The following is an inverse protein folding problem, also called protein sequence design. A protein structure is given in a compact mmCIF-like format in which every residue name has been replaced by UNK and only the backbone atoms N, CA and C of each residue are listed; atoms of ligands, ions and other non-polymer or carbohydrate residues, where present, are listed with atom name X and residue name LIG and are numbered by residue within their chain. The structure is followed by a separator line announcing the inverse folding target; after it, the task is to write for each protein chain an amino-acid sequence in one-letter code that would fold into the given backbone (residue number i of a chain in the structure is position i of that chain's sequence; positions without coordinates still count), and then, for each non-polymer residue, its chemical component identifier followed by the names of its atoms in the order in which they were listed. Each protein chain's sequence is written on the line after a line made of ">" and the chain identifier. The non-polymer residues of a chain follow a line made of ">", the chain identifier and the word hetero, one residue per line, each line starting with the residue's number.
data_IF_515941739538
#
_entry.id   IF_515941739538
#
_cell.length_a   1.000
_cell.length_b   1.000
_cell.length_c   1.000
_cell.angle_alpha   90.00
_cell.angle_beta   90.00
_cell.angle_gamma   90.00
#
_symmetry.space_group_name_H-M   'P 1'
#
loop_
_entity.id
_entity.type
_entity.pdbx_description
1 polymer ?
#
# COMPACT_ATOMS: atom_id res chain seq x y z
N UNK A 1 57.01 -30.11 43.11
CA UNK A 1 56.22 -28.92 41.61
C UNK A 1 54.67 -29.53 41.04
N UNK A 2 54.08 -28.75 40.92
CA UNK A 2 52.30 -28.94 40.28
C UNK A 2 52.60 -29.22 38.82
N UNK A 3 51.99 -30.41 38.15
CA UNK A 3 51.70 -30.12 36.97
C UNK A 3 50.82 -29.61 36.67
N UNK A 4 50.48 -28.88 35.93
CA UNK A 4 49.72 -27.71 35.23
C UNK A 4 48.16 -28.14 34.59
N UNK A 5 46.65 -28.18 35.09
CA UNK A 5 46.01 -28.12 34.55
C UNK A 5 45.36 -27.36 32.60
N UNK A 6 45.01 -28.06 32.28
CA UNK A 6 44.06 -27.74 31.10
C UNK A 6 44.41 -28.27 29.80
N UNK A 7 44.39 -29.36 29.08
CA UNK A 7 44.14 -30.23 27.93
C UNK A 7 42.79 -30.62 27.31
N UNK A 8 41.45 -29.89 27.27
CA UNK A 8 40.15 -29.91 27.46
C UNK A 8 40.52 -30.57 25.77
N UNK A 9 40.63 -32.03 26.03
CA UNK A 9 40.46 -32.67 24.85
C UNK A 9 39.19 -31.97 24.01
N UNK A 10 39.19 -31.85 23.05
CA UNK A 10 38.52 -30.84 22.06
C UNK A 10 37.43 -32.33 21.52
N UNK A 11 36.22 -32.68 21.91
CA UNK A 11 35.40 -34.00 21.19
C UNK A 11 35.40 -33.50 19.98
N UNK A 12 35.92 -34.22 19.05
CA UNK A 12 35.03 -34.61 17.71
C UNK A 12 33.61 -34.59 17.08
N UNK A 13 33.14 -33.68 16.30
CA UNK A 13 31.85 -34.00 16.22
C UNK A 13 31.69 -35.11 15.34
N UNK A 14 30.51 -36.05 15.80
CA UNK A 14 29.94 -36.89 15.41
C UNK A 14 29.98 -36.87 13.70
N UNK A 15 30.24 -38.24 13.38
CA UNK A 15 30.68 -38.42 11.94
C UNK A 15 29.35 -37.96 11.19
N UNK A 16 29.27 -36.81 9.80
CA UNK A 16 28.34 -36.73 9.18
C UNK A 16 27.84 -37.74 8.20
N UNK A 17 26.48 -38.38 8.65
CA UNK A 17 26.06 -39.07 7.30
C UNK A 17 25.75 -38.91 5.89
N UNK A 18 26.47 -37.69 5.64
CA UNK A 18 26.16 -37.39 4.41
C UNK A 18 26.98 -36.75 3.39
N UNK A 19 27.59 -36.86 2.30
CA UNK A 19 28.82 -36.51 1.52
C UNK A 19 28.63 -34.95 1.52
N UNK A 20 29.72 -34.70 2.02
CA UNK A 20 30.29 -33.09 1.83
C UNK A 20 29.43 -32.26 0.41
N UNK A 21 28.94 -31.41 0.71
CA UNK A 21 28.30 -30.82 -0.55
C UNK A 21 29.12 -30.14 -1.20
N UNK A 22 29.30 -30.04 -2.64
CA UNK A 22 30.89 -30.00 -3.15
C UNK A 22 31.06 -28.46 -3.45
N UNK A 23 31.95 -27.90 -3.38
CA UNK A 23 32.29 -26.88 -3.38
C UNK A 23 32.00 -26.23 -4.42
N UNK A 24 31.26 -24.38 -4.28
CA UNK A 24 30.63 -24.34 -5.46
C UNK A 24 31.95 -23.65 -6.41
N UNK A 25 31.69 -24.00 -7.66
CA UNK A 25 32.57 -22.87 -8.84
C UNK A 25 32.50 -22.19 -9.63
N UNK A 26 33.03 -21.07 -9.41
CA UNK A 26 32.95 -19.47 -9.78
C UNK A 26 32.01 -19.38 -10.56
N UNK A 27 31.78 -20.08 -11.87
CA UNK A 27 30.50 -19.89 -12.36
C UNK A 27 29.24 -19.73 -11.56
N UNK A 28 29.20 -20.51 -11.20
CA UNK A 28 27.90 -21.04 -10.51
C UNK A 28 27.56 -19.53 -9.59
N UNK A 29 28.84 -19.01 -8.92
CA UNK A 29 28.75 -17.94 -7.99
C UNK A 29 28.10 -16.73 -8.54
N UNK A 30 28.88 -16.81 -9.73
CA UNK A 30 28.63 -15.97 -11.16
C UNK A 30 27.01 -15.47 -11.68
N UNK A 31 26.74 -16.89 -11.84
CA UNK A 31 25.11 -17.06 -12.44
C UNK A 31 23.88 -16.63 -11.36
N UNK A 32 24.20 -16.71 -9.89
CA UNK A 32 23.83 -16.85 -8.67
C UNK A 32 23.73 -15.06 -8.51
N UNK A 33 25.11 -14.44 -8.20
CA UNK A 33 24.86 -12.70 -8.82
C UNK A 33 24.04 -12.41 -9.58
N UNK A 34 24.27 -12.36 -11.18
CA UNK A 34 23.05 -12.00 -12.34
C UNK A 34 21.89 -12.47 -11.97
N UNK A 35 21.59 -13.23 -11.41
CA UNK A 35 20.17 -13.17 -10.99
C UNK A 35 19.64 -12.59 -10.15
N UNK A 36 20.69 -12.09 -9.06
CA UNK A 36 20.11 -11.43 -7.76
C UNK A 36 19.79 -9.88 -8.31
N UNK A 37 21.03 -9.42 -9.29
CA UNK A 37 20.89 -8.18 -10.19
C UNK A 37 19.93 -7.90 -10.78
N UNK A 38 19.13 -9.38 -12.14
CA UNK A 38 17.86 -9.53 -12.36
C UNK A 38 16.85 -8.89 -11.43
N UNK A 39 16.70 -9.77 -10.30
CA UNK A 39 15.86 -9.91 -9.45
C UNK A 39 15.37 -8.25 -8.89
N UNK A 40 16.77 -7.63 -8.46
CA UNK A 40 16.38 -6.46 -8.00
C UNK A 40 16.06 -5.29 -8.84
N UNK A 41 16.46 -5.26 -10.15
CA UNK A 41 15.91 -4.69 -11.39
C UNK A 41 15.06 -4.47 -11.67
N UNK A 42 14.24 -5.65 -11.81
CA UNK A 42 12.89 -5.78 -11.81
C UNK A 42 12.19 -5.27 -10.48
N UNK A 43 12.48 -5.25 -9.33
CA UNK A 43 11.42 -4.99 -7.88
C UNK A 43 11.67 -3.16 -8.15
N UNK A 44 13.22 -2.84 -8.60
CA UNK A 44 13.24 -1.42 -8.65
C UNK A 44 12.26 -0.93 -10.03
N UNK A 45 12.03 -1.28 -11.73
CA UNK A 45 11.19 -1.42 -11.95
C UNK A 45 9.83 -0.95 -11.55
N UNK A 46 9.09 -2.60 -10.88
CA UNK A 46 7.99 -2.47 -10.58
C UNK A 46 7.66 -0.91 -9.31
N UNK A 47 8.42 -1.13 -8.38
CA UNK A 47 8.56 -0.09 -7.42
C UNK A 47 8.47 1.73 -8.14
N UNK A 48 9.18 1.96 -9.25
CA UNK A 48 9.17 3.06 -9.86
C UNK A 48 7.74 3.23 -10.63
N UNK A 49 7.31 2.39 -11.50
CA UNK A 49 6.15 1.93 -12.45
C UNK A 49 4.76 2.41 -10.87
N UNK A 50 4.72 1.71 -10.09
CA UNK A 50 3.62 1.83 -9.37
C UNK A 50 3.81 3.06 -8.32
N UNK A 51 4.75 3.70 -8.28
CA UNK A 51 4.84 5.29 -7.87
C UNK A 51 4.73 6.38 -8.85
N UNK A 52 4.84 6.06 -9.80
CA UNK A 52 4.54 6.96 -11.34
C UNK A 52 3.16 6.67 -11.42
N UNK A 53 2.38 5.48 -11.48
CA UNK A 53 1.00 5.23 -11.21
C UNK A 53 0.12 6.38 -10.68
N UNK A 54 0.55 5.94 -9.19
CA UNK A 54 0.19 7.21 -7.98
C UNK A 54 0.60 8.19 -8.53
N UNK A 55 1.37 8.71 -8.51
CA UNK A 55 1.50 10.20 -8.92
C UNK A 55 0.76 10.66 -10.15
N UNK A 56 0.39 9.77 -11.44
CA UNK A 56 -0.34 10.19 -12.08
C UNK A 56 -2.08 10.20 -11.86
N UNK A 57 -2.57 9.45 -10.64
CA UNK A 57 -3.67 9.62 -10.43
C UNK A 57 -3.69 10.80 -9.58
N UNK A 58 -3.03 10.82 -8.47
CA UNK A 58 -2.85 12.39 -7.50
C UNK A 58 -3.37 13.57 -8.41
N UNK A 59 -1.99 13.64 -9.54
CA UNK A 59 -2.31 14.86 -10.64
C UNK A 59 -4.07 14.88 -11.03
N UNK A 60 -3.92 14.06 -11.57
CA UNK A 60 -5.52 13.26 -12.22
C UNK A 60 -6.58 13.87 -11.37
N UNK A 61 -6.37 13.48 -10.16
CA UNK A 61 -7.76 14.07 -8.58
C UNK A 61 -7.21 15.33 -8.16
N UNK A 62 -6.16 15.78 -8.22
CA UNK A 62 -5.74 16.90 -8.37
C UNK A 62 -6.55 18.10 -9.22
N UNK A 63 -6.41 17.85 -10.88
CA UNK A 63 -6.74 18.53 -11.72
C UNK A 63 -8.24 18.54 -11.81
N UNK A 64 -8.47 17.21 -11.47
CA UNK A 64 -10.39 17.12 -11.72
C UNK A 64 -10.93 17.22 -10.64
N UNK A 65 -10.61 17.85 -9.33
CA UNK A 65 -10.97 17.61 -8.09
C UNK A 65 -12.38 18.00 -7.69
N UNK A 66 -13.06 17.31 -7.09
CA UNK A 66 -14.44 17.34 -6.10
C UNK A 66 -15.25 18.43 -6.18
N UNK A 67 -14.84 19.25 -6.73
CA UNK A 67 -14.95 20.98 -7.19
C UNK A 67 -16.49 20.22 -7.95
N UNK A 68 -17.51 21.08 -7.52
CA UNK A 68 -18.37 20.90 -8.11
C UNK A 68 -18.21 22.30 -8.57
N UNK A 69 -17.54 22.92 -9.58
CA UNK A 69 -17.84 23.56 -10.20
C UNK A 69 -18.88 24.78 -10.81
N UNK A 70 -19.45 23.74 -10.85
CA UNK A 70 -21.15 24.45 -11.34
C UNK A 70 -22.08 25.58 -11.04
N UNK A 71 -21.12 26.79 -11.04
CA UNK A 71 -22.17 28.23 -11.12
C UNK A 71 -23.36 27.79 -10.92
N UNK A 72 -24.94 28.10 -10.30
CA UNK A 72 -25.68 28.09 -10.22
C UNK A 72 -26.55 29.45 -10.86
N UNK A 73 -27.47 29.58 -11.69
CA UNK A 73 -27.97 30.60 -11.52
C UNK A 73 -29.20 31.39 -11.44
N UNK A 74 -30.10 32.14 -11.33
CA UNK A 74 -31.22 32.73 -11.10
C UNK A 74 -31.96 31.77 -11.58
N UNK A 75 -32.84 30.66 -11.10
CA UNK A 75 -34.00 30.56 -11.67
C UNK A 75 -33.77 28.75 -11.55
N UNK A 76 -32.11 28.43 -11.55
CA UNK A 76 -31.65 26.82 -11.64
C UNK A 76 -32.64 26.03 -10.05
N UNK A 77 -32.69 25.22 -10.56
CA UNK A 77 -33.48 23.97 -9.43
C UNK A 77 -31.87 23.07 -9.17
N UNK A 78 -31.84 22.85 -7.14
CA UNK A 78 -30.68 22.53 -7.20
C UNK A 78 -30.98 21.10 -5.80
N UNK A 79 -30.38 20.67 -5.55
CA UNK A 79 -30.99 19.34 -4.74
C UNK A 79 -29.67 20.21 -3.45
N UNK A 80 -30.69 20.01 -2.35
CA UNK A 80 -29.94 20.88 -0.89
C UNK A 80 -28.93 19.76 -0.24
N UNK A 81 -27.82 19.67 0.06
CA UNK A 81 -27.09 18.54 1.18
C UNK A 81 -27.61 18.29 2.31
N UNK A 82 -28.04 17.50 2.97
CA UNK A 82 -29.07 17.24 4.48
C UNK A 82 -27.48 17.41 5.31
N UNK A 83 -26.17 17.35 4.86
CA UNK A 83 -25.65 17.95 5.68
C UNK A 83 -25.38 18.95 6.89
N UNK A 84 -25.53 18.71 8.18
CA UNK A 84 -25.82 20.00 9.17
C UNK A 84 -27.22 20.14 9.33
N UNK A 85 -28.17 20.09 8.50
CA UNK A 85 -29.36 19.87 8.87
C UNK A 85 -30.15 19.08 10.19
N UNK A 86 -30.81 19.59 10.41
CA UNK A 86 -31.23 18.45 11.86
C UNK A 86 -31.89 17.49 11.49
N UNK A 87 -31.75 16.18 11.87
CA UNK A 87 -32.76 14.94 11.67
C UNK A 87 -34.67 15.67 11.52
N UNK A 88 -35.10 16.28 12.51
CA UNK A 88 -36.00 16.96 12.72
C UNK A 88 -36.52 17.50 11.77
N UNK A 89 -36.01 18.47 10.78
CA UNK A 89 -36.66 18.50 9.71
C UNK A 89 -36.39 18.57 8.34
N UNK A 90 -35.80 17.52 7.82
CA UNK A 90 -35.82 16.40 7.22
C UNK A 90 -36.74 15.13 7.91
N UNK A 91 -37.50 15.34 6.45
CA UNK A 91 -38.65 14.11 6.37
C UNK A 91 -38.09 12.53 7.05
N UNK A 92 -37.24 12.15 7.58
CA UNK A 92 -36.63 11.49 8.47
C UNK A 92 -37.88 10.47 9.17
N UNK A 93 -37.79 9.61 8.32
CA UNK A 93 -39.13 8.10 8.73
C UNK A 93 -38.85 7.44 10.24
N UNK A 94 -38.14 8.14 11.70
CA UNK A 94 -37.73 7.57 12.45
C UNK A 94 -36.42 6.85 12.04
N UNK A 95 -35.64 7.32 11.34
CA UNK A 95 -34.49 6.14 11.29
C UNK A 95 -33.40 6.99 10.60
N UNK A 96 -32.14 6.97 11.18
CA UNK A 96 -30.75 7.75 11.12
C UNK A 96 -29.75 6.97 9.61
N UNK A 97 -30.28 5.71 9.65
CA UNK A 97 -29.44 4.89 8.32
C UNK A 97 -29.96 4.74 7.28
N UNK A 98 -31.45 5.45 6.64
CA UNK A 98 -32.01 5.29 5.49
C UNK A 98 -32.16 7.00 4.95
N UNK A 99 -31.72 7.88 5.29
CA UNK A 99 -31.57 9.39 5.35
C UNK A 99 -31.07 9.81 3.85
N UNK A 100 -32.01 10.51 2.74
CA UNK A 100 -31.67 10.95 1.82
C UNK A 100 -30.68 12.08 2.27
N UNK A 101 -29.24 12.13 1.28
CA UNK A 101 -28.08 13.02 1.02
C UNK A 101 -28.67 14.32 0.80
N UNK A 102 -29.25 14.17 -0.24
CA UNK A 102 -29.90 15.29 -0.57
C UNK A 102 -31.27 15.45 -1.09
N UNK A 103 -31.96 17.04 -0.47
CA UNK A 103 -33.63 17.06 -0.62
C UNK A 103 -33.75 17.77 -1.46
N UNK A 104 -34.99 17.94 -2.11
CA UNK A 104 -35.71 18.66 -2.67
C UNK A 104 -34.83 19.40 -4.44
N UNK A 105 -36.03 19.76 -5.14
CA UNK A 105 -35.55 20.90 -6.06
C UNK A 105 -35.64 22.01 -5.38
N UNK A 106 -35.15 23.05 -4.94
CA UNK A 106 -34.78 24.40 -4.45
C UNK A 106 -34.87 25.56 -5.76
N UNK A 107 -35.01 26.09 -6.01
CA UNK A 107 -34.70 27.57 -7.03
C UNK A 107 -34.24 28.10 -6.62
N UNK A 108 -32.90 28.88 -7.19
CA UNK A 108 -32.41 29.63 -6.70
C UNK A 108 -33.24 31.03 -7.43
N UNK A 109 -32.94 31.86 -5.92
CA UNK A 109 -33.90 33.13 -5.86
C UNK A 109 -32.84 34.11 -6.16
#
# INVERSE_FOLDING_TARGET
>A
MQPSPDSALVAEPPPANFDPNPEPLPRDIAAAHGFIDRRDSIIRYVRDAIATAVDRQKESADQRGRKNLKRFNVGDRVLLSTSGITPTSVTNLGANKLTPRFIGPFKIR
#
